data_IF_992413250171
#
_entry.id   IF_992413250171
#
_cell.length_a   1.000
_cell.length_b   1.000
_cell.length_c   1.000
_cell.angle_alpha   90.00
_cell.angle_beta   90.00
_cell.angle_gamma   90.00
#
_symmetry.space_group_name_H-M   'P 1'
#
loop_
_entity.id
_entity.type
_entity.pdbx_description
1 polymer ?
#
# COMPACT_ATOMS: atom_id res chain seq x y z
N UNK A 1 -7.44 -1.54 6.26
CA UNK A 1 -5.93 -1.85 7.35
C UNK A 1 -6.45 -1.09 8.28
N UNK A 2 -6.22 0.24 7.98
CA UNK A 2 -6.37 1.53 9.22
C UNK A 2 -7.43 1.28 9.93
N UNK A 3 -8.54 1.29 8.57
CA UNK A 3 -9.77 1.37 9.67
C UNK A 3 -10.57 0.43 9.98
N UNK A 4 -10.06 -0.66 10.41
CA UNK A 4 -10.16 -1.67 11.21
C UNK A 4 -8.86 -2.43 11.93
N UNK A 5 -7.98 -1.30 11.85
CA UNK A 5 -7.13 -1.76 13.29
C UNK A 5 -7.87 -2.27 14.45
N UNK A 6 -8.23 -1.43 14.83
CA UNK A 6 -9.24 -1.71 16.40
C UNK A 6 -9.56 -3.04 16.67
N UNK A 7 -10.41 -3.59 15.20
CA UNK A 7 -11.07 -4.89 15.58
C UNK A 7 -10.10 -6.13 14.54
N UNK A 8 -8.94 -5.72 14.13
CA UNK A 8 -7.82 -6.81 14.05
C UNK A 8 -7.10 -6.83 15.09
N UNK A 9 -6.87 -6.17 16.33
CA UNK A 9 -6.26 -6.10 17.18
C UNK A 9 -7.14 -6.77 18.50
N UNK A 10 -8.31 -6.50 18.43
CA UNK A 10 -9.22 -7.11 19.58
C UNK A 10 -9.71 -8.61 18.34
N UNK A 11 -9.14 -8.96 17.89
CA UNK A 11 -9.10 -10.58 17.11
C UNK A 11 -7.83 -11.25 17.48
N UNK A 12 -6.81 -10.38 17.54
CA UNK A 12 -5.40 -10.85 17.92
C UNK A 12 -5.20 -11.11 19.51
N UNK A 13 -6.26 -10.83 20.41
CA UNK A 13 -6.17 -10.93 21.55
C UNK A 13 -6.23 -9.70 22.69
N UNK A 14 -6.32 -8.34 22.23
CA UNK A 14 -6.63 -7.34 23.33
C UNK A 14 -7.90 -7.53 23.79
N UNK A 15 -8.29 -8.07 24.77
CA UNK A 15 -9.27 -8.09 25.69
C UNK A 15 -10.25 -6.59 26.12
N UNK A 16 -9.37 -5.38 26.05
CA UNK A 16 -9.73 -4.29 26.27
C UNK A 16 -10.00 -3.47 25.18
N UNK A 17 -10.85 -2.89 24.69
CA UNK A 17 -11.22 -1.92 23.87
C UNK A 17 -10.13 -0.21 23.79
N UNK A 18 -10.30 -0.40 25.31
CA UNK A 18 -9.19 0.81 25.22
C UNK A 18 -7.37 0.43 25.12
N UNK A 19 -7.20 -0.56 25.15
CA UNK A 19 -6.06 -0.85 24.67
C UNK A 19 -5.67 -1.27 23.34
N UNK A 20 -6.97 -1.55 22.54
CA UNK A 20 -6.91 -1.66 21.45
C UNK A 20 -7.49 -0.38 20.74
N UNK A 21 -7.89 0.73 20.88
CA UNK A 21 -7.57 2.08 20.79
C UNK A 21 -5.83 2.68 20.68
N UNK A 22 -5.44 2.64 22.19
CA UNK A 22 -4.35 3.04 21.95
C UNK A 22 -3.32 2.31 20.86
N UNK A 23 -3.27 1.41 20.59
CA UNK A 23 -2.63 0.14 19.94
C UNK A 23 -2.81 0.86 18.69
N UNK A 24 -3.74 1.52 18.31
CA UNK A 24 -4.53 2.09 16.92
C UNK A 24 -3.87 3.29 16.64
N UNK A 25 -3.71 4.47 18.01
CA UNK A 25 -3.03 5.62 17.57
C UNK A 25 -1.64 5.69 17.64
N UNK A 26 -1.17 4.78 18.40
CA UNK A 26 0.58 4.44 17.84
C UNK A 26 0.71 4.22 16.52
N UNK A 27 -0.45 3.21 15.47
CA UNK A 27 0.08 2.85 14.42
C UNK A 27 -0.46 4.50 13.51
N UNK A 28 -1.70 5.26 13.83
CA UNK A 28 -1.77 6.92 13.40
C UNK A 28 -0.31 7.31 13.67
N UNK A 29 0.23 7.61 14.75
CA UNK A 29 1.56 8.08 14.61
C UNK A 29 2.82 7.35 13.94
N UNK A 30 2.99 5.92 13.64
CA UNK A 30 3.59 5.57 12.58
C UNK A 30 3.60 6.07 11.08
N UNK A 31 2.26 6.24 10.81
CA UNK A 31 1.79 6.60 9.71
C UNK A 31 2.22 8.40 9.68
N UNK A 32 1.91 9.34 10.76
CA UNK A 32 2.39 10.55 10.19
C UNK A 32 3.88 10.64 10.40
N UNK A 33 4.59 9.91 10.80
CA UNK A 33 6.18 9.98 10.88
C UNK A 33 6.83 9.21 10.05
N UNK A 34 6.07 8.01 9.65
CA UNK A 34 6.73 7.74 7.90
C UNK A 34 6.37 8.01 6.96
N UNK A 35 5.17 9.52 6.73
CA UNK A 35 5.01 9.86 5.69
C UNK A 35 5.84 11.36 5.46
N UNK A 36 6.48 12.03 6.99
CA UNK A 36 7.43 12.66 7.03
C UNK A 36 8.58 12.77 6.58
N UNK A 37 9.01 11.30 6.86
CA UNK A 37 10.47 10.48 6.27
C UNK A 37 10.12 10.37 4.78
N UNK A 38 8.87 9.77 4.23
CA UNK A 38 8.74 9.87 2.49
C UNK A 38 9.14 11.19 1.84
N UNK A 39 8.55 12.01 2.32
CA UNK A 39 9.14 13.44 1.90
C UNK A 39 10.53 13.69 1.48
N UNK A 40 11.18 13.20 2.37
CA UNK A 40 12.37 13.78 2.26
C UNK A 40 13.33 12.32 1.49
N UNK A 41 12.60 11.13 1.48
CA UNK A 41 13.17 9.84 0.88
C UNK A 41 12.81 10.13 -0.55
N UNK A 42 11.88 10.32 -0.74
CA UNK A 42 10.97 10.26 -2.32
C UNK A 42 12.05 11.61 -3.34
N UNK A 43 13.04 12.26 -2.72
CA UNK A 43 13.99 12.90 -3.70
C UNK A 43 15.68 12.42 -3.42
N UNK A 44 15.55 11.77 -2.69
CA UNK A 44 16.56 11.25 -2.59
C UNK A 44 16.80 9.77 -2.95
N UNK A 45 16.14 8.52 -3.08
CA UNK A 45 15.70 7.20 -3.20
C UNK A 45 15.22 7.21 -4.34
N UNK A 46 14.55 8.01 -5.01
CA UNK A 46 13.41 7.80 -6.22
C UNK A 46 12.58 7.13 -6.34
N UNK A 47 11.24 7.72 -6.44
CA UNK A 47 9.89 7.33 -6.52
C UNK A 47 9.97 4.97 -7.14
N UNK A 48 10.23 4.66 -8.08
CA UNK A 48 10.56 3.61 -8.34
C UNK A 48 11.19 2.55 -7.21
N UNK A 49 12.19 2.93 -7.10
CA UNK A 49 13.01 1.99 -5.86
C UNK A 49 11.69 2.03 -3.93
N UNK A 50 11.79 3.23 -3.91
CA UNK A 50 10.77 3.30 -2.91
C UNK A 50 9.38 2.86 -2.61
N UNK A 51 8.80 2.60 -3.75
CA UNK A 51 7.13 2.25 -3.96
C UNK A 51 7.78 0.76 -3.90
N UNK A 52 8.92 0.09 -4.57
CA UNK A 52 9.34 -1.22 -4.71
C UNK A 52 9.17 -2.35 -3.16
N UNK A 53 10.15 -1.55 -2.12
CA UNK A 53 10.25 -1.60 -1.06
C UNK A 53 9.44 -1.16 0.03
N UNK A 54 9.04 -0.72 -0.47
CA UNK A 54 7.11 -0.32 0.71
C UNK A 54 6.16 -1.11 0.42
N UNK A 55 6.20 -1.41 -0.95
CA UNK A 55 5.39 -2.76 -1.24
C UNK A 55 5.55 -4.34 -0.57
N UNK A 56 7.21 -4.23 -0.93
CA UNK A 56 8.01 -5.87 -0.55
C UNK A 56 7.38 -5.77 1.12
N UNK A 57 7.77 -4.75 2.16
CA UNK A 57 7.56 -4.77 3.43
C UNK A 57 5.90 -4.83 3.50
N UNK A 58 4.65 -4.29 3.16
CA UNK A 58 3.25 -4.69 3.17
C UNK A 58 3.08 -6.29 2.68
N UNK A 59 3.70 -6.80 1.87
CA UNK A 59 3.81 -8.05 1.22
C UNK A 59 4.11 -9.12 2.89
N UNK A 60 5.34 -8.68 3.13
CA UNK A 60 5.96 -9.28 4.33
C UNK A 60 5.00 -9.53 5.19
N UNK A 61 4.58 -7.93 5.75
CA UNK A 61 3.69 -7.93 7.11
C UNK A 61 2.34 -8.41 7.11
N UNK A 62 2.15 -8.07 5.82
CA UNK A 62 0.58 -9.49 5.37
C UNK A 62 0.84 -10.98 5.65
N UNK A 63 1.83 -11.23 5.02
CA UNK A 63 1.91 -12.62 5.08
C UNK A 63 2.04 -12.99 6.31
N UNK A 64 3.29 -12.66 7.37
CA UNK A 64 3.54 -12.69 8.92
C UNK A 64 2.39 -12.55 9.67
N UNK A 65 1.40 -11.78 9.38
CA UNK A 65 0.08 -11.21 9.94
C UNK A 65 -0.90 -12.63 9.49
N UNK A 66 -1.15 -12.86 8.27
CA UNK A 66 -2.01 -13.96 7.69
C UNK A 66 -1.33 -15.47 8.31
N UNK A 67 -0.19 -15.81 8.58
CA UNK A 67 0.75 -17.00 8.61
C UNK A 67 0.19 -16.73 10.48
N UNK A 68 0.34 -15.77 11.20
CA UNK A 68 0.12 -15.36 12.75
C UNK A 68 -1.51 -15.72 13.10
N UNK A 69 -2.20 -15.72 12.55
CA UNK A 69 -3.74 -16.09 12.81
C UNK A 69 -4.11 -17.55 12.70
N UNK A 70 -3.04 -18.58 11.74
CA UNK A 70 -3.28 -20.19 11.70
C UNK A 70 -3.16 -20.31 12.98
N UNK A 71 -2.16 -20.08 14.18
CA UNK A 71 -2.02 -20.28 15.26
C UNK A 71 -3.33 -19.98 16.30
N UNK A 72 -4.06 -21.28 16.71
CA UNK A 72 -5.66 -21.59 16.89
C UNK A 72 -6.20 -21.02 18.68
N UNK A 73 -5.20 -20.31 19.18
CA UNK A 73 -5.11 -19.79 20.38
C UNK A 73 -4.72 -17.93 20.72
N UNK A 74 -6.30 -17.22 20.66
CA UNK A 74 -6.13 -15.85 20.64
C UNK A 74 -4.81 -15.94 22.10
N UNK A 75 -3.28 -15.21 21.97
CA UNK A 75 -2.49 -15.19 22.74
C UNK A 75 -2.10 -13.64 23.09
N UNK A 76 -1.69 -12.99 24.19
CA UNK A 76 -0.92 -11.71 24.25
C UNK A 76 0.26 -11.78 23.35
N UNK A 77 1.12 -12.89 23.19
CA UNK A 77 2.05 -12.99 22.21
C UNK A 77 1.71 -12.72 20.67
N UNK A 78 0.70 -13.32 20.42
CA UNK A 78 0.01 -13.06 19.08
C UNK A 78 -0.96 -12.01 18.82
N UNK A 79 -0.78 -11.19 19.74
CA UNK A 79 -1.88 -9.83 19.98
C UNK A 79 -0.50 -8.86 19.82
N UNK A 80 0.49 -8.92 20.61
CA UNK A 80 2.06 -8.02 20.11
C UNK A 80 2.27 -8.13 18.51
N UNK A 81 2.48 -9.31 17.55
CA UNK A 81 2.85 -9.72 16.53
C UNK A 81 2.04 -8.83 15.43
N UNK A 82 0.68 -9.10 15.95
CA UNK A 82 -0.39 -8.48 15.16
C UNK A 82 -0.95 -6.85 15.22
N UNK A 83 -0.04 -6.27 16.30
CA UNK A 83 0.63 -5.13 16.41
C UNK A 83 1.69 -4.78 15.55
N UNK A 84 2.41 -5.24 15.47
CA UNK A 84 4.23 -4.94 14.81
C UNK A 84 3.74 -5.18 13.43
N UNK A 85 3.51 -5.89 12.96
CA UNK A 85 2.49 -6.81 11.20
C UNK A 85 1.69 -5.29 10.81
N UNK A 86 1.10 -4.61 11.88
CA UNK A 86 0.14 -3.48 11.24
C UNK A 86 0.73 -2.09 11.34
N UNK A 87 1.49 -1.93 12.68
CA UNK A 87 2.56 -1.04 12.08
C UNK A 87 3.44 -0.69 11.05
N UNK A 88 3.97 -1.72 10.89
CA UNK A 88 5.35 -2.14 9.96
C UNK A 88 4.17 -2.56 8.08
N UNK A 89 3.18 -2.82 8.34
CA UNK A 89 1.92 -2.75 7.24
C UNK A 89 2.09 -0.87 6.75
N UNK A 90 1.39 -0.56 8.16
CA UNK A 90 1.44 0.90 7.81
C UNK A 90 2.28 1.78 7.67
N UNK A 91 3.62 1.09 8.05
CA UNK A 91 4.55 2.38 7.72
C UNK A 91 5.22 2.30 6.40
N UNK A 92 5.11 1.20 5.96
CA UNK A 92 5.75 0.67 4.41
C UNK A 92 4.86 1.67 3.37
N UNK A 93 3.35 1.01 3.70
CA UNK A 93 2.69 1.59 3.16
C UNK A 93 2.47 3.58 2.93
N UNK A 94 2.94 3.61 4.00
CA UNK A 94 3.49 5.40 4.20
C UNK A 94 4.43 6.23 3.56
N UNK A 95 5.53 5.23 3.48
CA UNK A 95 6.85 5.75 2.60
C UNK A 95 6.83 4.72 1.44
N UNK A 96 5.13 4.48 0.80
CA UNK A 96 5.48 4.19 -0.65
C UNK A 96 4.31 4.27 -1.40
N UNK A 97 3.08 4.03 -1.61
CA UNK A 97 2.17 3.85 -2.13
C UNK A 97 1.04 4.82 -2.14
N UNK A 98 1.65 5.74 -0.54
CA UNK A 98 0.40 6.63 -0.09
C UNK A 98 0.99 8.21 -0.76
N UNK A 99 2.40 8.33 -0.43
CA UNK A 99 2.61 10.01 -1.11
C UNK A 99 2.86 9.22 -2.91
N UNK A 100 3.65 8.19 -3.25
CA UNK A 100 4.02 8.26 -4.19
C UNK A 100 2.94 8.35 -5.49
N UNK A 101 2.13 7.53 -4.66
CA UNK A 101 0.87 7.50 -6.28
C UNK A 101 0.23 8.20 -6.78
N UNK A 102 0.00 9.42 -5.67
CA UNK A 102 0.20 10.76 -6.48
C UNK A 102 1.23 11.69 -6.94
N UNK A 103 2.20 10.97 -6.29
CA UNK A 103 3.26 11.85 -7.16
C UNK A 103 3.46 11.71 -8.97
N UNK A 104 3.40 9.89 -9.01
CA UNK A 104 3.83 9.60 -10.14
C UNK A 104 2.21 10.12 -11.02
N UNK A 105 0.94 10.09 -10.64
CA UNK A 105 0.35 10.43 -11.63
C UNK A 105 0.30 12.12 -12.09
N UNK A 106 0.98 12.56 -11.14
CA UNK A 106 0.93 13.83 -11.60
C UNK A 106 2.18 14.48 -12.53
N UNK A 107 3.23 13.50 -12.48
CA UNK A 107 4.39 13.15 -12.97
C UNK A 107 4.17 12.72 -14.43
N UNK A 108 3.52 11.56 -14.67
CA UNK A 108 3.73 10.84 -15.82
C UNK A 108 2.59 11.07 -16.51
N UNK A 109 1.81 12.12 -16.53
CA UNK A 109 0.38 12.70 -17.71
C UNK A 109 0.87 13.99 -17.76
N UNK A 110 1.12 14.04 -19.27
CA UNK A 110 1.06 15.40 -19.43
C UNK A 110 0.24 16.43 -19.13
N UNK A 111 0.49 18.32 -19.57
CA UNK A 111 -0.15 18.92 -18.56
C UNK A 111 -1.42 18.99 -19.08
N UNK A 112 -1.82 19.23 -20.39
CA UNK A 112 -2.68 19.58 -21.52
C UNK A 112 -3.96 18.40 -20.44
N UNK A 113 -4.00 16.28 -20.20
CA UNK A 113 -4.76 15.88 -19.99
C UNK A 113 -4.72 15.36 -18.36
N UNK A 114 -3.73 16.35 -17.98
CA UNK A 114 -3.42 15.87 -16.21
C UNK A 114 -4.53 15.96 -15.30
N UNK A 115 -5.45 16.62 -15.74
CA UNK A 115 -6.64 16.97 -14.59
C UNK A 115 -7.09 15.80 -14.68
N UNK A 116 -7.61 15.35 -15.91
CA UNK A 116 -8.60 14.22 -16.75
C UNK A 116 -7.75 13.11 -15.55
N UNK A 117 -6.91 12.60 -15.81
CA UNK A 117 -5.82 11.77 -15.78
C UNK A 117 -5.96 11.47 -14.03
N UNK A 118 -5.27 12.67 -13.41
CA UNK A 118 -5.92 12.67 -12.02
C UNK A 118 -7.01 12.39 -11.41
N UNK A 119 -7.91 13.41 -12.18
CA UNK A 119 -9.47 12.83 -11.67
C UNK A 119 -9.84 11.22 -11.52
N UNK A 120 -9.56 10.82 -12.89
CA UNK A 120 -9.91 9.04 -12.67
C UNK A 120 -8.96 8.50 -12.43
N UNK A 121 -7.88 8.44 -12.22
CA UNK A 121 -7.20 7.43 -11.35
C UNK A 121 -7.20 7.55 -9.76
N UNK A 122 -8.18 9.13 -9.17
CA UNK A 122 -8.68 9.16 -7.89
C UNK A 122 -10.04 8.74 -7.94
N UNK A 123 -10.81 8.48 -8.25
CA UNK A 123 -11.82 7.94 -9.17
C UNK A 123 -11.44 6.09 -8.53
N UNK A 124 -10.69 5.73 -9.58
CA UNK A 124 -10.37 4.34 -9.42
C UNK A 124 -9.99 3.90 -7.75
N UNK A 125 -9.25 5.03 -7.60
CA UNK A 125 -8.16 4.84 -5.85
C UNK A 125 -9.16 4.92 -5.00
N UNK A 126 -10.85 5.71 -4.99
CA UNK A 126 -11.38 5.40 -3.87
C UNK A 126 -12.67 4.29 -4.08
N UNK A 127 -12.70 3.83 -5.22
CA UNK A 127 -13.92 2.97 -5.96
C UNK A 127 -12.90 1.79 -5.22
N UNK A 128 -11.80 1.45 -5.54
CA UNK A 128 -11.46 0.60 -4.57
C UNK A 128 -11.08 0.45 -3.60
N UNK A 129 -11.17 1.39 -2.95
CA UNK A 129 -10.64 1.71 -1.12
C UNK A 129 -12.21 1.32 -0.87
N UNK A 130 -13.34 1.90 -1.55
CA UNK A 130 -14.62 1.02 -1.35
C UNK A 130 -14.98 -0.05 -1.01
N UNK A 131 -14.46 -0.75 -2.48
CA UNK A 131 -15.05 -2.02 -2.55
C UNK A 131 -13.88 -2.89 -1.02
N UNK A 132 -12.86 -2.50 -1.08
CA UNK A 132 -11.74 -3.61 -0.32
C UNK A 132 -12.82 -3.13 1.23
N UNK A 133 -12.78 -1.86 1.68
CA UNK A 133 -13.60 -1.70 2.81
C UNK A 133 -14.95 -2.28 3.09
N UNK A 134 -16.01 -2.19 2.12
CA UNK A 134 -17.13 -3.27 2.02
C UNK A 134 -16.80 -4.70 2.16
N UNK A 135 -15.47 -5.22 1.88
CA UNK A 135 -15.81 -6.51 1.54
C UNK A 135 -14.77 -7.79 2.74
N UNK A 136 -14.43 -6.46 2.90
CA UNK A 136 -12.93 -6.99 4.29
C UNK A 136 -13.71 -8.15 5.67
N UNK A 137 -14.68 -7.29 6.06
CA UNK A 137 -15.24 -7.85 7.29
C UNK A 137 -16.21 -9.49 6.60
N UNK A 138 -16.83 -9.03 5.62
CA UNK A 138 -17.22 -10.42 5.00
C UNK A 138 -16.61 -11.68 4.21
N UNK A 139 -14.90 -11.03 4.09
CA UNK A 139 -14.03 -11.57 3.67
C UNK A 139 -13.74 -12.22 4.73
N UNK A 140 -13.07 -11.42 6.00
CA UNK A 140 -13.00 -12.10 7.72
C UNK A 140 -13.80 -13.16 7.83
N UNK A 141 -14.94 -13.05 8.04
CA UNK A 141 -16.05 -14.00 8.22
C UNK A 141 -16.31 -15.48 7.43
N UNK A 142 -15.99 -14.85 6.22
CA UNK A 142 -16.49 -16.47 5.80
C UNK A 142 -15.29 -17.00 5.18
N UNK A 143 -13.70 -16.78 4.96
CA UNK A 143 -12.82 -17.57 4.91
C UNK A 143 -11.80 -17.37 5.97
N UNK A 144 -12.20 -16.67 6.95
CA UNK A 144 -11.03 -16.42 8.63
C UNK A 144 -10.31 -15.42 7.80
N UNK A 145 -9.79 -14.52 9.53
CA UNK A 145 -8.72 -13.55 9.25
C UNK A 145 -7.37 -13.97 8.57
N UNK A 146 -6.66 -15.50 8.72
CA UNK A 146 -5.47 -15.96 8.27
C UNK A 146 -5.70 -15.43 6.78
N UNK A 147 -6.65 -16.57 6.10
CA UNK A 147 -6.74 -16.68 4.71
C UNK A 147 -7.08 -14.82 3.67
N UNK A 148 -7.66 -14.03 4.49
CA UNK A 148 -7.81 -12.72 3.96
C UNK A 148 -6.70 -12.05 4.44
N UNK A 149 -5.84 -11.98 4.89
CA UNK A 149 -4.65 -11.60 5.17
C UNK A 149 -3.63 -12.08 3.97
N UNK A 150 -4.17 -13.30 3.76
CA UNK A 150 -2.87 -13.80 2.74
C UNK A 150 -3.32 -13.62 1.38
N UNK A 151 -4.93 -13.88 1.04
CA UNK A 151 -5.13 -12.83 -0.14
C UNK A 151 -4.71 -11.81 -0.65
N UNK A 152 -4.84 -10.60 0.32
CA UNK A 152 -4.17 -9.44 0.20
C UNK A 152 -2.32 -9.38 0.74
N UNK A 153 -1.82 -10.10 0.58
CA UNK A 153 -0.73 -10.43 0.51
C UNK A 153 -0.46 -10.79 -0.52
N UNK A 154 -0.60 -11.66 -1.84
CA UNK A 154 -0.90 -12.41 -3.37
C UNK A 154 -1.16 -10.91 -3.82
N UNK A 155 -2.44 -10.01 -3.61
CA UNK A 155 -2.91 -8.99 -4.17
C UNK A 155 -1.74 -8.11 -4.21
N UNK A 156 -0.65 -7.93 -2.97
CA UNK A 156 0.34 -6.85 -3.03
C UNK A 156 1.29 -7.70 -3.51
N UNK A 157 1.51 -8.59 -3.56
CA UNK A 157 2.70 -9.63 -4.88
C UNK A 157 2.29 -9.15 -6.30
N UNK A 158 0.88 -8.94 -7.23
CA UNK A 158 0.89 -8.62 -8.07
C UNK A 158 0.59 -7.36 -8.54
N UNK A 159 0.77 -6.51 -7.26
CA UNK A 159 0.54 -5.44 -7.17
C UNK A 159 2.42 -4.96 -7.28
N UNK A 160 2.78 -5.73 -6.72
CA UNK A 160 5.04 -5.60 -6.68
C UNK A 160 5.26 -5.82 -8.10
N UNK A 161 5.01 -7.13 -8.82
CA UNK A 161 4.99 -7.25 -10.13
C UNK A 161 4.73 -6.16 -11.05
N UNK A 162 3.91 -5.60 -10.93
CA UNK A 162 3.06 -4.77 -11.67
C UNK A 162 3.91 -3.33 -11.62
N UNK A 163 4.41 -2.81 -10.30
CA UNK A 163 5.24 -1.75 -10.39
C UNK A 163 6.41 -1.80 -10.98
N UNK A 164 7.23 -3.15 -10.50
CA UNK A 164 8.44 -3.43 -11.55
C UNK A 164 8.64 -3.71 -12.73
N UNK A 165 7.60 -3.97 -13.64
CA UNK A 165 7.51 -4.20 -14.90
C UNK A 165 6.71 -2.69 -15.79
N UNK A 166 6.04 -1.87 -15.00
CA UNK A 166 5.56 -1.54 -15.62
C UNK A 166 5.91 0.44 -15.19
N UNK A 167 6.10 0.79 -13.92
CA UNK A 167 6.43 1.67 -13.31
C UNK A 167 7.87 2.53 -14.23
N UNK A 168 7.77 3.33 -14.42
CA UNK A 168 9.26 4.35 -14.85
C UNK A 168 9.64 4.83 -13.53
N UNK A 169 11.13 4.83 -13.55
CA UNK A 169 11.91 5.83 -12.72
C UNK A 169 11.56 7.21 -13.31
N UNK A 170 10.83 8.07 -12.34
CA UNK A 170 11.02 9.75 -12.78
C UNK A 170 11.89 10.92 -12.24
N UNK A 171 12.72 10.35 -11.33
CA UNK A 171 13.14 10.59 -10.55
C UNK A 171 14.58 11.89 -11.35
N UNK A 172 14.54 13.01 -11.25
CA UNK A 172 15.85 13.71 -12.08
C UNK A 172 15.19 14.24 -13.40
N UNK A 173 14.23 13.98 -13.39
CA UNK A 173 13.32 14.02 -15.08
C UNK A 173 12.40 15.00 -15.42
N UNK A 174 12.29 15.96 -16.48
CA UNK A 174 11.82 16.87 -16.61
C UNK A 174 10.08 15.81 -17.05
N UNK A 175 9.36 17.02 -17.04
CA UNK A 175 7.59 16.35 -17.65
C UNK A 175 7.71 16.43 -18.90
N UNK A 176 8.71 17.07 -20.21
CA UNK A 176 9.05 16.78 -21.40
C UNK A 176 9.61 15.62 -21.49
N UNK A 177 10.88 15.34 -20.68
CA UNK A 177 11.28 13.76 -21.03
C UNK A 177 10.56 12.42 -20.70
N UNK A 178 9.99 12.71 -19.84
CA UNK A 178 9.03 11.51 -19.39
C UNK A 178 7.74 11.71 -20.22
N UNK A 179 7.75 12.60 -21.33
CA UNK A 179 6.22 12.40 -22.08
C UNK A 179 6.91 12.27 -23.98
N UNK A 180 9.05 12.50 -23.65
CA UNK A 180 9.11 12.02 -24.84
C UNK A 180 8.99 10.41 -24.82
N UNK A 181 9.68 9.61 -23.78
CA UNK A 181 10.14 8.44 -23.76
C UNK A 181 8.45 7.86 -23.73
N UNK A 182 7.27 8.17 -23.48
CA UNK A 182 6.14 7.60 -23.79
C UNK A 182 5.94 7.60 -25.26
N UNK A 183 6.04 8.57 -26.17
CA UNK A 183 5.80 8.73 -27.24
C UNK A 183 6.52 7.96 -27.71
N UNK A 184 8.28 7.78 -27.37
CA UNK A 184 9.25 6.95 -28.21
C UNK A 184 9.02 5.25 -28.60
N UNK A 185 8.01 5.29 -26.80
CA UNK A 185 7.56 4.01 -26.41
C UNK A 185 6.59 3.24 -27.21
N UNK A 186 5.74 4.01 -27.70
CA UNK A 186 4.42 3.81 -28.47
C UNK A 186 4.61 3.56 -29.97
N UNK A 187 6.00 4.73 -30.73
CA UNK A 187 6.15 4.39 -32.09
C UNK A 187 6.59 2.79 -32.07
N UNK A 188 8.16 3.05 -31.08
CA UNK A 188 8.44 1.56 -31.28
C UNK A 188 7.66 0.09 -31.41
N UNK A 189 6.38 0.27 -30.67
CA UNK A 189 5.31 -0.80 -30.26
C UNK A 189 4.49 -0.90 -32.13
N UNK A 190 4.22 0.17 -32.23
CA UNK A 190 3.72 0.68 -33.71
C UNK A 190 4.40 -0.26 -34.96
N UNK A 191 5.54 -0.08 -34.77
CA UNK A 191 6.63 -0.36 -35.60
C UNK A 191 6.88 -2.25 -35.87
N UNK A 192 6.68 -2.73 -34.58
CA UNK A 192 6.51 -4.26 -34.17
C UNK A 192 5.55 -4.71 -34.49
N UNK A 193 4.16 -4.34 -34.95
CA UNK A 193 3.40 -5.08 -35.53
C UNK A 193 2.83 -4.43 -36.66
#
# INVERSE_FOLDING_TARGET
MIYYAPKILQAAGFNSASGAILATVGVGIVNVGMTILAMFLVDRAGRRPLLLIGIAGMIVTLGLLGLSFRVSNPSAQLAWIAVICLMGYVASFAISLGPIFWLLIAEIYPLKNRGLAEGTAATFNWASNLIVSLTFLTLVEKLGASSTFLLYAVASVASWLFAYYFVPETRGRTLEQIEAFWRAKHRARQMAN
#
